data_IF_932667742957
#
_entry.id   IF_932667742957
#
_cell.length_a   1.000
_cell.length_b   1.000
_cell.length_c   1.000
_cell.angle_alpha   90.00
_cell.angle_beta   90.00
_cell.angle_gamma   90.00
#
_symmetry.space_group_name_H-M   'P 1'
#
loop_
_entity.id
_entity.type
_entity.pdbx_description
1 polymer ?
#
# COMPACT_ATOMS: atom_id res chain seq x y z
N UNK A 1 1.86 -50.37 -10.88
CA UNK A 1 2.87 -49.61 -10.90
C UNK A 1 3.34 -48.03 -12.17
N UNK A 2 2.51 -47.44 -11.39
CA UNK A 2 2.73 -45.98 -12.05
C UNK A 2 2.74 -44.60 -11.31
N UNK A 3 4.14 -44.06 -11.69
CA UNK A 3 3.74 -42.66 -10.76
C UNK A 3 3.47 -41.50 -11.29
N UNK A 4 2.58 -40.45 -10.47
CA UNK A 4 1.90 -39.46 -10.99
C UNK A 4 3.10 -38.40 -11.08
N UNK A 5 2.54 -38.06 -12.91
CA UNK A 5 4.11 -36.72 -13.11
C UNK A 5 3.47 -35.51 -12.98
N UNK A 6 4.23 -35.31 -12.04
CA UNK A 6 4.03 -34.13 -11.05
C UNK A 6 3.63 -32.61 -11.78
N UNK A 7 2.76 -32.18 -11.33
CA UNK A 7 2.31 -30.75 -11.56
C UNK A 7 3.48 -29.71 -12.06
N UNK A 8 4.12 -29.26 -12.68
CA UNK A 8 4.93 -28.26 -13.30
C UNK A 8 4.83 -26.79 -13.59
N UNK A 9 3.38 -26.56 -12.77
CA UNK A 9 3.09 -25.34 -13.36
C UNK A 9 2.30 -24.88 -11.91
N UNK A 10 3.00 -24.67 -10.75
CA UNK A 10 2.91 -23.76 -9.57
C UNK A 10 3.43 -22.50 -9.23
N UNK A 11 3.11 -21.22 -9.65
CA UNK A 11 3.66 -20.21 -9.08
C UNK A 11 4.05 -19.89 -7.69
N UNK A 12 5.13 -20.16 -7.44
CA UNK A 12 5.58 -20.23 -5.93
C UNK A 12 5.38 -18.52 -5.23
N UNK A 13 4.74 -18.65 -4.60
CA UNK A 13 3.58 -17.74 -3.75
C UNK A 13 4.69 -16.19 -3.77
N UNK A 14 4.23 -15.39 -4.43
CA UNK A 14 4.91 -13.99 -4.55
C UNK A 14 4.96 -13.74 -2.73
N UNK A 15 6.20 -13.67 -1.84
CA UNK A 15 6.53 -13.03 -0.71
C UNK A 15 5.78 -11.76 -0.23
N UNK A 16 5.60 -11.25 0.78
CA UNK A 16 4.70 -10.10 1.31
C UNK A 16 5.50 -8.79 0.94
N UNK A 17 4.96 -8.31 0.01
CA UNK A 17 4.79 -6.71 0.47
C UNK A 17 5.33 -5.60 -0.33
N UNK A 18 6.45 -5.83 -1.61
CA UNK A 18 6.71 -4.76 -2.37
C UNK A 18 6.89 -5.55 -3.87
N UNK A 19 5.88 -4.95 -4.65
CA UNK A 19 6.34 -5.47 -5.97
C UNK A 19 6.69 -3.72 -6.47
N UNK A 20 7.90 -3.24 -6.93
CA UNK A 20 8.18 -1.99 -7.45
C UNK A 20 7.39 -1.71 -8.90
N UNK A 21 6.56 -1.14 -9.32
CA UNK A 21 6.35 -0.60 -10.67
C UNK A 21 6.92 0.09 -10.68
N UNK A 22 7.21 0.44 -12.53
CA UNK A 22 7.99 1.53 -13.25
C UNK A 22 7.58 2.89 -12.92
N UNK A 23 6.45 3.07 -11.86
CA UNK A 23 5.70 4.16 -11.95
C UNK A 23 6.16 4.99 -9.98
N UNK A 24 6.61 4.69 -9.50
CA UNK A 24 7.28 4.54 -8.19
C UNK A 24 6.11 4.94 -7.00
N UNK A 25 4.90 3.51 -7.28
CA UNK A 25 4.20 3.27 -6.58
C UNK A 25 4.85 2.19 -5.77
N UNK A 26 4.20 2.44 -4.53
CA UNK A 26 4.39 1.21 -3.53
C UNK A 26 3.69 0.22 -2.75
N UNK A 27 3.76 -0.61 -3.30
CA UNK A 27 2.48 -1.82 -3.37
C UNK A 27 2.34 -2.13 -1.48
N UNK A 28 2.27 -1.32 -0.52
CA UNK A 28 1.74 -1.37 0.58
C UNK A 28 1.08 -2.46 1.13
N UNK A 29 1.14 -3.22 2.12
CA UNK A 29 -0.21 -4.12 2.47
C UNK A 29 -0.80 -3.12 3.97
N UNK A 30 -1.57 -3.06 3.92
CA UNK A 30 -2.56 -2.69 5.12
C UNK A 30 -3.38 -3.34 5.60
N UNK A 31 -3.88 -2.89 6.79
CA UNK A 31 -5.00 -3.36 7.63
C UNK A 31 -6.35 -2.87 6.80
N UNK A 32 -7.34 -3.67 7.28
CA UNK A 32 -8.82 -3.24 6.66
C UNK A 32 -9.01 -2.36 7.09
N UNK A 33 -8.41 -1.71 8.37
CA UNK A 33 -9.39 -0.80 9.43
C UNK A 33 -8.32 0.26 8.41
N UNK A 34 -6.88 0.49 8.37
CA UNK A 34 -6.33 1.63 7.84
C UNK A 34 -6.81 1.81 6.05
N UNK A 35 -7.12 1.00 5.33
CA UNK A 35 -8.02 0.91 4.07
C UNK A 35 -9.23 1.95 3.89
N UNK A 36 -10.25 1.81 5.47
CA UNK A 36 -11.27 1.84 5.40
C UNK A 36 -11.42 3.96 5.72
N UNK A 37 -10.55 3.98 7.32
CA UNK A 37 -9.82 5.54 7.28
C UNK A 37 -9.33 6.05 6.43
N UNK A 38 -8.37 5.92 5.45
CA UNK A 38 -7.95 6.17 4.25
C UNK A 38 -9.22 6.27 3.37
N UNK A 39 -10.05 5.87 3.24
CA UNK A 39 -11.00 6.16 2.15
C UNK A 39 -12.30 6.86 2.60
N UNK A 40 -12.34 7.21 4.15
CA UNK A 40 -13.24 8.04 5.14
C UNK A 40 -12.02 9.29 4.87
N UNK A 41 -10.80 9.43 5.08
CA UNK A 41 -10.31 10.89 4.67
C UNK A 41 -10.04 11.50 3.64
N UNK A 42 -10.20 10.29 2.54
CA UNK A 42 -10.63 11.37 0.92
C UNK A 42 -11.76 11.56 0.96
N UNK A 43 -13.03 11.08 1.34
CA UNK A 43 -14.39 11.84 1.15
C UNK A 43 -14.10 12.87 2.42
N UNK A 44 -13.59 12.54 3.43
CA UNK A 44 -13.74 14.41 4.62
C UNK A 44 -13.16 15.21 4.03
N UNK A 45 -12.25 15.42 3.26
CA UNK A 45 -10.85 16.41 2.83
C UNK A 45 -11.72 16.41 1.09
N UNK A 46 -12.98 15.91 0.56
CA UNK A 46 -13.31 15.98 -0.75
C UNK A 46 -11.70 15.53 -1.93
N UNK A 47 -11.09 14.62 -1.47
CA UNK A 47 -9.95 14.24 -2.80
C UNK A 47 -10.07 13.32 -3.49
N UNK A 48 -9.46 13.56 -4.68
CA UNK A 48 -9.96 13.20 -5.68
C UNK A 48 -9.47 11.46 -5.72
N UNK A 49 -8.25 11.34 -4.97
CA UNK A 49 -8.17 9.54 -4.46
C UNK A 49 -7.59 9.42 -3.35
N UNK A 50 -7.49 8.32 -2.99
CA UNK A 50 -6.82 7.80 -1.48
C UNK A 50 -5.25 7.96 -1.79
N UNK A 51 -4.52 7.82 -3.11
CA UNK A 51 -3.47 8.29 -2.73
C UNK A 51 -2.75 9.93 -2.73
N UNK A 52 -3.87 10.87 -3.23
CA UNK A 52 -3.97 12.04 -2.83
C UNK A 52 -4.29 12.04 -1.39
N UNK A 53 -4.88 11.69 -0.44
CA UNK A 53 -5.34 11.34 1.00
C UNK A 53 -3.62 11.56 1.37
N UNK A 54 -3.33 9.96 1.17
CA UNK A 54 -1.77 9.40 1.46
C UNK A 54 -0.72 11.18 1.30
N UNK A 55 -0.57 11.23 -0.01
CA UNK A 55 0.39 12.34 -0.09
C UNK A 55 0.19 13.74 1.00
N UNK A 56 -0.84 14.13 1.10
CA UNK A 56 -1.42 14.87 1.81
C UNK A 56 -0.87 14.61 3.52
N UNK A 57 -0.88 12.84 3.98
CA UNK A 57 -1.28 13.14 5.29
C UNK A 57 0.54 12.68 5.21
N UNK A 58 1.21 12.26 4.87
CA UNK A 58 2.58 12.45 4.53
C UNK A 58 2.96 13.76 4.94
N UNK A 59 2.91 14.52 4.12
CA UNK A 59 3.29 16.33 4.15
C UNK A 59 2.94 16.93 5.68
N UNK A 60 2.02 16.27 6.25
CA UNK A 60 1.40 16.72 7.51
C UNK A 60 2.24 16.51 8.40
N UNK A 61 2.99 15.27 8.09
CA UNK A 61 3.49 14.46 9.45
C UNK A 61 5.00 15.21 9.31
N UNK A 62 5.64 15.30 8.48
CA UNK A 62 6.48 16.31 7.64
C UNK A 62 7.12 17.18 8.16
N UNK A 63 5.75 17.92 7.82
CA UNK A 63 5.78 19.68 8.59
C UNK A 63 5.74 19.75 10.16
N UNK A 64 4.70 19.00 10.75
CA UNK A 64 4.77 18.51 12.33
C UNK A 64 5.81 18.13 12.44
N UNK A 65 6.49 17.16 11.82
CA UNK A 65 8.52 16.92 12.49
C UNK A 65 9.27 17.88 12.63
N UNK A 66 9.43 18.56 11.35
CA UNK A 66 9.88 20.06 11.26
C UNK A 66 9.70 21.03 11.84
N UNK A 67 8.65 21.44 13.07
CA UNK A 67 7.91 21.70 13.89
C UNK A 67 8.06 21.83 15.53
N UNK A 68 8.29 20.63 15.68
CA UNK A 68 8.98 19.88 16.64
C UNK A 68 9.82 19.86 17.00
N UNK A 69 10.75 19.56 16.11
CA UNK A 69 12.06 19.27 16.24
C UNK A 69 13.00 20.77 16.18
N UNK A 70 12.47 22.11 16.32
CA UNK A 70 13.14 23.05 16.50
C UNK A 70 13.03 23.52 18.11
#
# INVERSE_FOLDING_TARGET
>A
MGRPKGSKNKPKPNLPGFIAEPAGRLNVRVSATTRSSLAQLKEDFGLDSQEAALEKAVAIVMALRGAVGR
#
